data_IF_443327960192
#
_entry.id   IF_443327960192
#
_cell.length_a   1.000
_cell.length_b   1.000
_cell.length_c   1.000
_cell.angle_alpha   90.00
_cell.angle_beta   90.00
_cell.angle_gamma   90.00
#
_symmetry.space_group_name_H-M   'P 1'
#
loop_
_entity.id
_entity.type
_entity.pdbx_description
1 polymer ?
#
# COMPACT_ATOMS: atom_id res chain seq x y z
N UNK A 1 9.62 -33.34 0.86
CA UNK A 1 9.62 -32.23 0.06
C UNK A 1 9.73 -31.11 0.62
N UNK A 2 10.17 -30.58 1.93
CA UNK A 2 10.33 -29.22 2.43
C UNK A 2 11.33 -28.29 2.04
N UNK A 3 12.77 -28.57 1.71
CA UNK A 3 13.56 -27.91 1.39
C UNK A 3 13.88 -26.97 0.15
N UNK A 4 13.01 -26.82 -1.09
CA UNK A 4 12.82 -26.84 -1.98
C UNK A 4 12.07 -25.36 -2.07
N UNK A 5 11.11 -25.16 -0.79
CA UNK A 5 10.56 -23.87 -0.70
C UNK A 5 11.31 -22.93 0.48
N UNK A 6 12.61 -23.93 1.49
CA UNK A 6 13.10 -22.38 1.91
C UNK A 6 14.22 -22.02 1.24
N UNK A 7 15.07 -22.56 -0.55
CA UNK A 7 15.57 -21.73 -1.01
C UNK A 7 14.95 -21.34 -2.08
N UNK A 8 14.06 -21.03 -2.51
CA UNK A 8 13.16 -19.71 -3.09
C UNK A 8 13.56 -18.80 -2.28
N UNK A 9 12.94 -18.50 -1.26
CA UNK A 9 13.17 -17.54 -0.10
C UNK A 9 14.26 -16.81 0.13
N UNK A 10 15.87 -17.49 -0.47
CA UNK A 10 17.06 -17.66 -0.01
C UNK A 10 17.73 -16.70 -1.61
N UNK A 11 17.21 -16.45 -2.14
CA UNK A 11 17.75 -14.98 -3.12
C UNK A 11 17.86 -14.25 -1.66
N UNK A 12 19.29 -13.29 -1.74
CA UNK A 12 19.30 -12.07 -0.99
C UNK A 12 18.27 -11.43 -1.06
N UNK A 13 17.52 -11.16 -0.77
CA UNK A 13 16.44 -9.58 -1.04
C UNK A 13 16.63 -8.83 -0.61
N UNK A 14 16.69 -8.04 -2.18
CA UNK A 14 17.27 -6.52 -1.71
C UNK A 14 16.42 -5.89 -0.63
N UNK A 15 16.95 -5.94 0.51
CA UNK A 15 16.03 -5.02 1.72
C UNK A 15 15.47 -3.80 1.64
N UNK A 16 14.57 -3.30 1.43
CA UNK A 16 13.92 -2.22 0.92
C UNK A 16 14.33 -1.32 2.15
N UNK A 17 14.84 -0.17 1.98
CA UNK A 17 15.55 0.52 2.68
C UNK A 17 14.29 1.15 3.92
N UNK A 18 14.55 0.60 5.33
CA UNK A 18 14.16 1.33 6.43
C UNK A 18 14.68 2.36 6.87
N UNK A 19 14.90 2.99 6.21
CA UNK A 19 15.39 4.85 6.52
C UNK A 19 15.95 5.22 5.00
N UNK A 20 16.13 6.44 5.17
CA UNK A 20 16.83 7.26 3.63
C UNK A 20 18.09 6.47 3.63
N UNK A 21 18.85 6.08 2.61
CA UNK A 21 19.93 5.51 2.09
C UNK A 21 20.74 6.93 1.90
N UNK A 22 22.00 7.11 2.60
CA UNK A 22 23.25 7.97 2.58
C UNK A 22 23.27 7.89 1.05
N UNK A 23 23.96 8.66 0.32
CA UNK A 23 24.36 8.95 -1.01
C UNK A 23 25.60 7.53 -1.32
N UNK A 24 26.22 7.21 0.07
CA UNK A 24 26.95 5.96 -0.88
C UNK A 24 26.48 4.77 -0.13
N UNK A 25 25.74 4.54 0.36
CA UNK A 25 24.85 3.26 0.49
C UNK A 25 24.12 3.56 -0.79
N UNK A 26 23.50 4.08 -1.85
CA UNK A 26 23.77 4.35 -2.47
C UNK A 26 23.84 4.24 -3.87
N UNK A 27 25.68 4.19 -3.94
CA UNK A 27 26.61 3.83 -4.90
C UNK A 27 27.18 2.31 -4.26
N UNK A 28 27.11 2.17 -3.37
CA UNK A 28 27.67 0.33 -2.69
C UNK A 28 26.62 -0.51 -3.25
N UNK A 29 25.35 0.14 -2.86
CA UNK A 29 24.07 -1.49 -2.60
C UNK A 29 23.91 -1.43 -4.68
N UNK A 30 24.50 -0.84 -5.83
CA UNK A 30 24.34 -1.01 -7.19
C UNK A 30 22.90 0.19 -7.23
N UNK A 31 22.39 0.50 -6.98
CA UNK A 31 21.09 1.16 -6.79
C UNK A 31 20.17 0.95 -8.71
N UNK A 32 21.21 1.63 -9.20
CA UNK A 32 20.88 1.07 -10.84
C UNK A 32 21.30 -0.14 -11.56
N UNK A 33 20.21 -0.53 -11.93
CA UNK A 33 20.06 -2.28 -12.14
C UNK A 33 21.43 -2.42 -13.25
N UNK A 34 21.62 -1.15 -13.78
CA UNK A 34 22.61 -1.49 -14.95
C UNK A 34 24.53 -2.29 -14.54
N UNK A 35 24.78 -0.82 -13.15
CA UNK A 35 26.04 -1.16 -12.59
C UNK A 35 26.50 -0.52 -11.61
N UNK A 36 27.63 -0.57 -10.55
CA UNK A 36 27.98 0.66 -9.83
C UNK A 36 28.33 1.73 -10.28
N UNK A 37 28.72 1.89 -11.42
CA UNK A 37 29.18 2.98 -12.25
C UNK A 37 28.27 3.99 -12.18
N UNK A 38 26.64 3.36 -12.76
CA UNK A 38 25.84 3.97 -13.21
C UNK A 38 25.32 4.87 -11.89
N UNK A 39 25.18 3.79 -10.95
CA UNK A 39 24.79 4.40 -9.46
C UNK A 39 25.44 5.53 -8.82
N UNK A 40 27.13 5.83 -9.13
CA UNK A 40 28.24 6.58 -9.10
C UNK A 40 27.29 7.85 -10.12
N UNK A 41 27.75 7.66 -11.26
CA UNK A 41 26.95 8.59 -12.28
C UNK A 41 25.91 9.47 -11.53
N UNK A 42 24.92 8.65 -10.95
CA UNK A 42 23.80 9.04 -10.40
C UNK A 42 23.47 10.21 -9.65
N UNK A 43 24.49 9.91 -8.65
CA UNK A 43 24.54 10.50 -7.24
C UNK A 43 25.84 11.95 -7.70
N UNK A 44 27.04 11.54 -8.35
CA UNK A 44 27.68 12.79 -8.75
C UNK A 44 26.66 13.90 -9.60
N UNK A 45 25.75 13.18 -10.50
CA UNK A 45 24.78 14.01 -11.26
C UNK A 45 23.59 14.81 -10.17
N UNK A 46 23.22 13.85 -9.49
CA UNK A 46 23.03 14.58 -8.14
C UNK A 46 23.54 15.40 -7.30
N UNK A 47 24.28 15.00 -6.87
CA UNK A 47 25.25 16.29 -6.03
C UNK A 47 25.24 17.67 -7.28
N UNK A 48 25.91 17.07 -8.57
CA UNK A 48 26.11 18.72 -9.37
C UNK A 48 24.70 19.62 -9.49
N UNK A 49 23.84 18.90 -9.69
CA UNK A 49 22.34 19.75 -10.06
C UNK A 49 22.14 20.21 -8.84
N UNK A 50 22.08 19.94 -7.17
CA UNK A 50 20.79 20.44 -5.84
C UNK A 50 22.49 20.98 -5.21
N UNK A 51 23.41 20.82 -5.18
CA UNK A 51 24.57 21.06 -4.02
C UNK A 51 24.98 22.22 -5.12
N UNK A 52 25.18 22.25 -6.69
CA UNK A 52 26.07 22.85 -7.54
C UNK A 52 25.28 23.85 -7.93
N UNK A 53 24.62 23.67 -8.94
CA UNK A 53 23.60 24.22 -9.55
C UNK A 53 22.44 24.62 -9.10
N UNK A 54 22.53 24.31 -7.74
CA UNK A 54 20.76 24.28 -6.44
C UNK A 54 19.76 24.73 -7.40
N UNK A 55 19.14 23.76 -8.17
CA UNK A 55 18.12 23.89 -8.91
C UNK A 55 17.10 23.69 -7.85
N UNK A 56 17.38 23.01 -6.36
CA UNK A 56 15.70 23.69 -5.93
C UNK A 56 15.53 25.27 -5.59
N UNK A 57 16.48 26.15 -5.97
CA UNK A 57 16.01 27.33 -5.85
C UNK A 57 15.01 28.08 -6.59
N UNK A 58 15.07 27.36 -7.99
CA UNK A 58 14.21 27.52 -8.68
C UNK A 58 12.89 27.01 -8.75
N UNK A 59 13.16 26.38 -7.66
CA UNK A 59 11.25 24.93 -7.37
C UNK A 59 10.44 26.57 -6.70
N UNK A 60 9.69 26.81 -6.53
CA UNK A 60 8.35 27.87 -5.68
C UNK A 60 8.12 26.78 -4.18
N UNK A 61 7.37 25.68 -5.25
CA UNK A 61 6.81 25.07 -3.91
C UNK A 61 6.77 23.51 -4.45
N UNK A 62 7.08 22.50 -3.55
CA UNK A 62 7.14 20.68 -3.50
C UNK A 62 5.64 20.26 -3.00
N UNK A 63 5.22 19.56 -3.44
CA UNK A 63 3.66 19.56 -3.56
C UNK A 63 3.80 17.63 -2.58
N UNK A 64 3.83 17.57 -1.42
CA UNK A 64 3.94 16.32 -0.57
C UNK A 64 2.84 15.36 -0.98
N UNK A 65 2.64 14.21 -1.35
CA UNK A 65 1.03 13.51 -1.13
C UNK A 65 0.44 13.28 -0.08
N UNK A 66 1.24 12.60 1.11
CA UNK A 66 1.04 12.23 2.12
C UNK A 66 2.21 12.98 3.39
N UNK A 67 1.44 13.15 4.94
CA UNK A 67 2.59 13.50 5.69
C UNK A 67 3.64 12.80 6.44
N UNK A 68 3.80 11.74 5.88
CA UNK A 68 5.20 10.68 5.50
C UNK A 68 5.90 11.16 4.84
N UNK A 69 5.39 11.16 3.27
CA UNK A 69 6.47 11.69 2.55
C UNK A 69 7.05 13.44 2.89
N UNK A 70 6.24 14.14 3.53
CA UNK A 70 6.49 15.42 4.09
C UNK A 70 7.41 14.91 5.01
N UNK A 71 7.07 14.53 5.85
CA UNK A 71 8.04 14.43 6.93
C UNK A 71 9.64 14.20 6.48
N UNK A 72 9.58 13.24 5.20
CA UNK A 72 11.16 12.67 4.74
C UNK A 72 11.59 13.45 3.52
N UNK A 73 10.44 14.78 3.39
CA UNK A 73 10.79 15.71 2.40
C UNK A 73 11.73 16.95 3.18
N UNK A 74 11.30 17.14 4.22
CA UNK A 74 11.99 17.89 4.97
C UNK A 74 13.14 17.48 5.80
N UNK A 75 13.79 16.71 5.38
CA UNK A 75 14.83 15.89 5.92
C UNK A 75 15.93 16.90 4.72
N UNK A 76 15.76 17.23 3.55
CA UNK A 76 16.39 17.66 2.58
C UNK A 76 15.79 18.63 1.89
N UNK A 77 15.07 19.32 2.12
CA UNK A 77 14.17 20.69 1.66
C UNK A 77 13.57 21.29 2.33
N UNK A 78 13.56 22.61 2.18
CA UNK A 78 12.78 23.97 3.27
C UNK A 78 11.58 23.68 3.24
N UNK A 79 11.43 23.68 4.98
CA UNK A 79 9.96 23.08 5.00
C UNK A 79 8.88 24.49 4.41
N UNK A 80 9.07 25.51 4.23
CA UNK A 80 8.63 26.45 3.82
C UNK A 80 8.00 26.22 2.12
N UNK A 81 8.96 25.68 1.37
CA UNK A 81 8.58 25.28 0.24
C UNK A 81 7.73 23.97 0.23
N UNK A 82 7.50 23.34 1.55
CA UNK A 82 6.78 22.30 1.24
C UNK A 82 5.50 22.37 1.67
N UNK A 83 4.31 21.92 0.97
CA UNK A 83 2.89 21.29 1.29
C UNK A 83 2.62 20.25 0.86
N UNK A 84 1.85 19.28 1.93
CA UNK A 84 0.95 18.62 1.96
C UNK A 84 -0.46 18.75 0.85
N UNK A 85 -0.26 17.63 0.07
CA UNK A 85 -1.27 17.81 -1.28
C UNK A 85 -1.31 16.81 -1.09
N UNK A 86 -2.80 16.19 -0.76
CA UNK A 86 -2.95 14.49 -0.96
C UNK A 86 -4.04 14.77 -2.66
N UNK A 87 -3.21 13.45 -3.49
CA UNK A 87 -3.76 13.35 -4.88
C UNK A 87 -5.84 12.88 -4.32
N UNK A 88 -6.11 13.91 -5.35
CA UNK A 88 -7.84 13.04 -5.38
C UNK A 88 -8.20 12.10 -5.56
N UNK A 89 -9.10 11.11 -5.60
CA UNK A 89 -9.17 9.66 -5.83
C UNK A 89 -11.17 10.30 -6.08
N UNK A 90 -11.67 10.15 -7.37
CA UNK A 90 -12.74 9.42 -7.59
C UNK A 90 -13.39 7.94 -7.47
N UNK A 91 -14.17 7.77 -6.81
CA UNK A 91 -15.31 6.91 -6.59
C UNK A 91 -16.32 7.20 -7.08
N UNK A 92 -16.94 6.35 -8.29
CA UNK A 92 -18.12 6.33 -8.50
C UNK A 92 -18.65 5.92 -7.10
N UNK A 93 -19.77 6.51 -6.64
CA UNK A 93 -20.65 5.52 -5.42
C UNK A 93 -21.67 5.33 -6.60
N UNK A 94 -21.24 3.98 -6.49
CA UNK A 94 -22.45 2.83 -7.35
C UNK A 94 -23.10 2.43 -6.57
N UNK A 95 -24.21 3.24 -6.54
CA UNK A 95 -25.61 2.14 -5.74
C UNK A 95 -25.64 0.63 -5.25
N UNK A 96 -24.49 0.03 -5.63
CA UNK A 96 -24.60 -1.59 -4.94
C UNK A 96 -24.89 -1.32 -3.84
N UNK A 97 -25.67 -1.30 -3.22
CA UNK A 97 -26.75 -1.98 -2.02
C UNK A 97 -25.26 -3.35 -1.38
N UNK A 98 -24.85 -2.84 -0.26
CA UNK A 98 -24.00 -3.69 0.64
C UNK A 98 -24.97 -5.13 0.77
N UNK A 99 -24.88 -5.79 -0.52
CA UNK A 99 -25.17 -7.15 -0.09
C UNK A 99 -23.81 -7.94 0.21
N UNK A 100 -24.00 -7.88 2.09
CA UNK A 100 -23.34 -8.70 2.66
C UNK A 100 -23.92 -9.72 1.92
N UNK A 101 -22.55 -10.96 1.67
CA UNK A 101 -22.51 -12.17 1.46
C UNK A 101 -23.46 -12.53 2.15
N UNK A 102 -24.68 -13.54 2.04
CA UNK A 102 -25.55 -14.03 2.67
C UNK A 102 -24.54 -15.28 3.17
N UNK A 103 -23.96 -16.16 2.89
CA UNK A 103 -22.78 -17.02 3.17
C UNK A 103 -22.09 -16.30 4.64
N UNK A 104 -21.96 -16.99 5.53
CA UNK A 104 -21.01 -17.01 6.32
C UNK A 104 -19.45 -16.52 5.81
N UNK A 105 -19.14 -15.92 4.59
CA UNK A 105 -17.53 -15.29 4.28
C UNK A 105 -17.44 -14.14 4.63
N UNK A 106 -16.29 -13.73 5.09
CA UNK A 106 -15.91 -12.39 4.87
C UNK A 106 -14.79 -12.27 3.53
N UNK A 107 -15.04 -10.97 2.90
CA UNK A 107 -14.28 -10.97 1.63
C UNK A 107 -13.20 -9.75 2.32
N UNK A 108 -12.02 -9.79 1.83
CA UNK A 108 -10.41 -8.91 2.03
C UNK A 108 -10.42 -8.95 0.23
N UNK A 109 -10.10 -7.70 0.30
CA UNK A 109 -9.70 -7.68 -1.55
C UNK A 109 -8.45 -6.40 -1.63
N UNK A 110 -7.36 -7.24 -2.46
CA UNK A 110 -6.44 -6.68 -2.49
C UNK A 110 -6.27 -6.30 -4.00
N UNK A 111 -6.06 -5.01 -4.47
CA UNK A 111 -5.96 -4.24 -5.60
C UNK A 111 -5.06 -3.90 -5.78
N UNK A 112 -4.18 -4.37 -6.92
CA UNK A 112 -2.48 -3.75 -7.61
C UNK A 112 -1.93 -4.87 -8.04
N UNK A 113 -0.48 -4.37 -8.70
CA UNK A 113 0.66 -5.37 -8.98
C UNK A 113 1.00 -6.72 -8.54
N UNK A 114 0.46 -7.67 -9.13
CA UNK A 114 1.63 -8.72 -8.44
C UNK A 114 3.22 -8.36 -8.47
N UNK A 115 3.23 -7.80 -7.77
CA UNK A 115 4.91 -8.02 -7.91
C UNK A 115 5.84 -7.95 -6.30
N UNK A 116 7.16 -7.93 -6.12
CA UNK A 116 7.84 -8.08 -4.44
C UNK A 116 7.48 -6.98 -4.01
N UNK A 117 7.62 -5.63 -4.54
CA UNK A 117 7.40 -4.51 -3.34
C UNK A 117 5.83 -4.41 -2.85
N UNK A 118 4.95 -5.33 -3.57
CA UNK A 118 3.38 -5.12 -2.94
C UNK A 118 3.59 -6.14 -2.08
N UNK A 119 4.08 -7.35 -1.61
CA UNK A 119 4.67 -7.69 -0.53
C UNK A 119 3.50 -9.21 -0.53
N UNK A 120 2.27 -9.38 -1.61
CA UNK A 120 1.13 -10.04 -1.73
C UNK A 120 1.30 -11.55 -1.58
N UNK A 121 2.62 -11.90 -2.59
CA UNK A 121 3.23 -13.15 -2.13
C UNK A 121 3.58 -13.54 -1.12
N UNK A 122 4.47 -13.04 -0.66
CA UNK A 122 4.49 -13.31 1.41
C UNK A 122 3.81 -13.22 1.86
N UNK A 123 2.15 -12.49 2.08
CA UNK A 123 1.22 -12.41 2.86
C UNK A 123 0.82 -13.84 2.39
N UNK A 124 0.40 -14.19 1.00
CA UNK A 124 -0.69 -15.58 0.38
C UNK A 124 0.39 -16.57 0.89
N UNK A 125 1.38 -16.88 0.95
CA UNK A 125 2.45 -18.10 1.58
C UNK A 125 2.45 -18.01 2.80
N UNK A 126 2.32 -17.14 3.57
CA UNK A 126 2.05 -16.82 5.14
C UNK A 126 0.81 -17.06 5.49
N UNK A 127 -0.06 -16.66 4.90
CA UNK A 127 -1.01 -17.16 5.02
C UNK A 127 -2.13 -18.67 4.90
N UNK A 128 -1.54 -19.28 4.09
CA UNK A 128 -1.90 -20.60 3.37
C UNK A 128 -1.08 -21.46 4.75
N UNK A 129 -0.02 -20.79 5.02
CA UNK A 129 0.90 -21.86 5.63
C UNK A 129 0.43 -21.90 7.57
N UNK A 130 -0.38 -21.26 7.94
CA UNK A 130 -0.91 -21.40 9.06
C UNK A 130 -1.73 -22.50 9.56
N UNK A 131 -1.09 -23.34 9.89
CA UNK A 131 -2.13 -24.06 10.70
C UNK A 131 -3.39 -24.56 11.58
N UNK A 132 -3.60 -23.93 11.82
CA UNK A 132 -4.49 -23.16 13.09
C UNK A 132 -5.81 -22.67 12.20
N UNK A 133 -7.25 -23.44 11.53
CA UNK A 133 -8.05 -22.80 11.63
C UNK A 133 -8.33 -21.86 11.23
N UNK A 134 -8.51 -20.93 11.01
CA UNK A 134 -9.26 -19.53 10.79
C UNK A 134 -10.64 -19.40 11.37
N UNK A 135 -10.77 -19.00 12.89
CA UNK A 135 -12.40 -18.62 13.25
C UNK A 135 -13.00 -17.94 12.21
N UNK A 136 -13.27 -17.52 11.23
CA UNK A 136 -14.08 -17.36 10.69
C UNK A 136 -13.59 -17.76 9.34
N UNK A 137 -14.19 -17.91 8.77
CA UNK A 137 -14.15 -18.17 6.59
C UNK A 137 -13.80 -16.69 6.20
N UNK A 138 -13.01 -16.68 5.41
CA UNK A 138 -12.15 -15.94 4.98
C UNK A 138 -12.38 -16.19 3.54
N UNK A 139 -12.24 -15.30 2.40
CA UNK A 139 -12.27 -15.38 0.92
C UNK A 139 -11.38 -14.12 0.77
N UNK A 140 -9.82 -13.94 0.22
CA UNK A 140 -8.89 -12.99 -0.43
C UNK A 140 -9.31 -13.57 -1.85
N UNK A 141 -10.05 -12.04 -2.12
CA UNK A 141 -9.72 -11.33 -3.39
C UNK A 141 -9.02 -10.58 -4.05
N UNK A 142 -7.82 -11.63 -5.06
CA UNK A 142 -6.42 -10.90 -5.56
C UNK A 142 -7.18 -10.52 -6.99
N UNK A 143 -6.75 -8.88 -7.01
CA UNK A 143 -7.41 -8.40 -8.44
C UNK A 143 -5.85 -7.45 -8.60
N UNK A 144 -5.29 -7.88 -10.40
CA UNK A 144 -4.23 -7.60 -10.54
C UNK A 144 -3.43 -8.63 -11.23
N UNK A 145 -2.32 -8.23 -12.44
CA UNK A 145 -1.77 -9.12 -12.87
C UNK A 145 0.24 -8.68 -12.32
N UNK A 146 1.06 -9.33 -12.94
CA UNK A 146 2.55 -9.12 -12.44
C UNK A 146 2.97 -10.73 -12.57
N UNK A 147 4.43 -10.42 -11.93
CA UNK A 147 5.61 -11.23 -12.16
C UNK A 147 5.57 -12.74 -10.85
N UNK A 148 4.76 -12.17 -10.23
CA UNK A 148 4.52 -13.30 -9.20
C UNK A 148 3.37 -13.90 -8.72
N UNK A 149 2.66 -13.71 -9.93
CA UNK A 149 1.30 -14.22 -10.39
C UNK A 149 1.16 -15.95 -10.23
N UNK A 150 2.09 -16.58 -10.90
CA UNK A 150 2.23 -18.25 -10.61
C UNK A 150 2.77 -18.31 -9.69
N UNK A 151 3.56 -17.84 -8.97
CA UNK A 151 4.27 -18.39 -7.76
C UNK A 151 2.92 -18.12 -6.40
N UNK A 152 1.81 -17.02 -6.27
CA UNK A 152 0.55 -16.99 -5.82
C UNK A 152 -0.17 -18.37 -5.97
N UNK A 153 -0.39 -18.30 -7.23
CA UNK A 153 -1.43 -19.67 -7.61
C UNK A 153 -0.52 -20.64 -7.07
N UNK A 154 0.53 -20.89 -7.35
CA UNK A 154 1.17 -22.26 -5.91
C UNK A 154 0.97 -22.25 -4.76
N UNK A 155 1.59 -21.30 -4.27
CA UNK A 155 1.23 -20.87 -2.81
C UNK A 155 -0.54 -21.31 -2.30
N UNK A 156 -1.23 -21.09 -3.27
CA UNK A 156 -2.36 -21.36 -3.02
C UNK A 156 -3.19 -23.04 -3.01
N UNK A 157 -2.88 -23.33 -3.90
CA UNK A 157 -2.43 -25.06 -3.60
C UNK A 157 -1.97 -25.20 -2.35
N UNK A 158 -1.06 -24.85 -1.63
CA UNK A 158 -0.26 -25.82 -1.09
C UNK A 158 -1.42 -25.31 0.09
N UNK A 159 -2.04 -24.59 0.30
CA UNK A 159 -3.08 -24.01 1.55
C UNK A 159 -3.75 -24.90 2.38
N UNK A 160 -3.15 -25.38 3.23
CA UNK A 160 -3.65 -26.23 4.44
C UNK A 160 -5.50 -25.76 4.96
N UNK A 161 -5.61 -24.43 5.19
CA UNK A 161 -6.65 -23.89 5.73
C UNK A 161 -7.86 -23.97 5.19
N UNK A 162 -9.16 -24.69 5.84
CA UNK A 162 -10.43 -25.17 5.15
C UNK A 162 -10.89 -24.07 5.19
N UNK A 163 -10.98 -22.68 6.10
CA UNK A 163 -11.25 -21.69 6.58
C UNK A 163 -11.37 -20.49 5.15
N UNK A 164 -9.88 -20.59 4.90
CA UNK A 164 -9.76 -19.56 3.72
C UNK A 164 -9.56 -19.81 2.33
N UNK A 165 -10.27 -19.04 1.63
CA UNK A 165 -10.63 -19.05 0.36
C UNK A 165 -9.38 -18.16 -0.62
N UNK A 166 -9.39 -18.58 -1.88
CA UNK A 166 -8.63 -17.48 -2.46
C UNK A 166 -9.15 -17.05 -4.20
N UNK A 167 -9.86 -15.78 -4.81
CA UNK A 167 -10.66 -16.04 -5.94
C UNK A 167 -9.42 -15.13 -6.40
N UNK A 168 -8.76 -15.35 -7.25
CA UNK A 168 -7.64 -14.96 -8.34
C UNK A 168 -8.19 -14.31 -9.84
N UNK A 169 -8.78 -12.90 -9.55
CA UNK A 169 -9.55 -12.29 -10.70
C UNK A 169 -9.16 -11.61 -12.00
N UNK A 170 -7.79 -11.63 -11.41
CA UNK A 170 -6.35 -11.12 -12.29
C UNK A 170 -6.84 -9.48 -13.18
N UNK A 171 -6.34 -9.07 -14.23
CA UNK A 171 -6.56 -7.56 -14.13
C UNK A 171 -7.70 -7.46 -14.97
N UNK A 172 -8.14 -6.63 -14.51
CA UNK A 172 -9.64 -6.41 -14.71
C UNK A 172 -10.31 -4.72 -14.66
N UNK A 173 -10.98 -4.23 -15.63
CA UNK A 173 -11.60 -3.04 -15.67
C UNK A 173 -11.79 -2.29 -14.66
N UNK A 174 -11.55 -1.46 -14.50
CA UNK A 174 -11.77 -0.46 -12.97
C UNK A 174 -13.04 -0.69 -12.52
N UNK A 175 -14.52 -0.50 -13.45
CA UNK A 175 -15.97 -1.25 -13.05
C UNK A 175 -15.98 -2.17 -12.09
N UNK A 176 -15.47 -3.33 -12.48
CA UNK A 176 -14.92 -4.46 -11.69
C UNK A 176 -14.41 -4.30 -10.52
N UNK A 177 -13.55 -3.72 -10.56
CA UNK A 177 -12.48 -2.98 -9.58
C UNK A 177 -13.89 -2.89 -8.61
N UNK A 178 -14.40 -1.95 -8.95
CA UNK A 178 -15.17 -1.09 -7.74
C UNK A 178 -16.42 -1.65 -7.07
N UNK A 179 -16.93 -2.67 -8.32
CA UNK A 179 -17.71 -3.83 -7.68
C UNK A 179 -17.13 -4.74 -6.73
N UNK A 180 -16.09 -5.69 -6.62
CA UNK A 180 -15.20 -5.99 -6.08
C UNK A 180 -14.77 -5.20 -4.76
N UNK A 181 -14.57 -4.11 -4.65
CA UNK A 181 -14.55 -3.72 -3.60
C UNK A 181 -15.90 -3.61 -2.44
N UNK A 182 -17.10 -2.90 -3.53
CA UNK A 182 -18.12 -2.82 -2.71
C UNK A 182 -19.15 -4.04 -2.35
N UNK A 183 -18.16 -5.11 -2.85
CA UNK A 183 -18.83 -6.58 -2.22
C UNK A 183 -17.72 -6.80 -0.82
N UNK A 184 -16.92 -6.27 -1.01
CA UNK A 184 -15.58 -6.64 0.69
C UNK A 184 -15.78 -5.58 1.53
N UNK A 185 -15.89 -6.49 2.55
CA UNK A 185 -15.17 -6.21 3.90
C UNK A 185 -13.99 -5.31 4.78
N UNK A 186 -13.09 -5.93 4.14
CA UNK A 186 -11.67 -5.10 3.79
C UNK A 186 -11.32 -4.95 3.00
N UNK A 187 -10.35 -4.26 2.62
CA UNK A 187 -9.22 -3.50 1.86
C UNK A 187 -7.69 -3.90 2.24
N UNK A 188 -7.08 -4.56 1.76
CA UNK A 188 -5.73 -4.90 1.54
C UNK A 188 -4.36 -4.42 1.21
N UNK A 189 -3.38 -4.25 1.72
CA UNK A 189 -2.21 -3.88 1.57
C UNK A 189 -0.93 -4.03 2.15
N UNK A 190 -0.11 -5.37 1.46
CA UNK A 190 0.71 -6.10 2.37
C UNK A 190 2.07 -5.34 1.67
N UNK A 191 2.49 -4.38 1.14
CA UNK A 191 3.24 -3.65 0.94
C UNK A 191 5.14 -3.79 1.41
N UNK A 192 5.82 -4.79 1.18
CA UNK A 192 7.14 -4.87 1.70
C UNK A 192 8.07 -3.53 2.05
N UNK A 193 7.20 -2.95 0.86
CA UNK A 193 8.60 -0.98 1.06
C UNK A 193 7.49 0.28 1.47
N UNK A 194 8.19 1.04 1.67
CA UNK A 194 6.97 2.30 1.96
C UNK A 194 6.37 3.01 0.93
N UNK A 195 5.20 2.77 0.89
CA UNK A 195 4.55 3.55 0.01
C UNK A 195 4.36 5.09 0.27
N UNK A 196 3.86 6.10 -0.77
CA UNK A 196 3.78 7.10 -0.30
C UNK A 196 2.26 7.41 0.20
N UNK A 197 1.62 7.10 -0.78
CA UNK A 197 0.03 7.71 -0.49
C UNK A 197 -0.58 6.81 -1.30
N UNK A 198 -0.81 5.50 -0.82
CA UNK A 198 -1.41 4.15 -1.84
C UNK A 198 -2.92 4.55 -1.66
N UNK A 199 -3.81 4.83 -2.89
CA UNK A 199 -4.94 4.82 -3.44
C UNK A 199 -5.79 3.80 -3.60
N UNK A 200 -5.20 2.52 -3.48
CA UNK A 200 -5.84 1.23 -2.86
C UNK A 200 -6.60 1.62 -2.05
N UNK A 201 -5.72 1.78 -0.99
CA UNK A 201 -6.44 1.94 0.42
C UNK A 201 -7.57 2.81 0.35
N UNK A 202 -7.15 4.12 -0.44
CA UNK A 202 -8.64 5.05 -0.58
C UNK A 202 -9.72 4.71 -1.02
N UNK A 203 -9.32 3.89 -2.47
CA UNK A 203 -10.54 3.42 -3.22
C UNK A 203 -11.19 2.50 -2.42
N UNK A 204 -10.65 1.34 -1.85
CA UNK A 204 -11.67 0.68 -0.72
C UNK A 204 -12.03 1.04 -0.04
N UNK A 205 -11.86 1.95 1.09
CA UNK A 205 -12.32 2.90 2.32
C UNK A 205 -13.38 3.53 1.45
N UNK A 206 -13.19 4.07 0.47
CA UNK A 206 -14.45 5.12 -0.19
C UNK A 206 -15.81 3.74 -0.76
N UNK A 207 -15.32 2.89 -0.73
CA UNK A 207 -16.54 1.95 -0.82
C UNK A 207 -16.74 0.88 0.63
N UNK A 208 -16.51 1.94 1.88
CA UNK A 208 -17.21 1.42 2.63
C UNK A 208 -15.85 -0.08 3.07
N UNK A 209 -14.73 -0.27 2.83
CA UNK A 209 -14.11 -1.25 3.17
C UNK A 209 -13.36 -0.82 4.68
N UNK A 210 -13.19 -1.83 5.55
CA UNK A 210 -11.97 -1.65 6.57
C UNK A 210 -10.60 -2.02 6.18
N UNK A 211 -9.51 -0.99 6.39
CA UNK A 211 -8.31 -1.45 5.92
C UNK A 211 -7.30 -2.20 6.51
N UNK A 212 -6.50 -3.36 6.08
CA UNK A 212 -5.79 -4.43 6.59
C UNK A 212 -4.16 -3.86 5.64
N UNK A 213 -3.42 -3.13 6.70
CA UNK A 213 -2.01 -2.80 6.24
C UNK A 213 -0.99 -2.49 7.25
N UNK A 214 0.13 -2.71 6.39
CA UNK A 214 1.25 -2.70 7.40
C UNK A 214 1.56 -1.21 8.10
N UNK A 215 2.23 -1.50 9.14
CA UNK A 215 2.26 0.10 10.40
C UNK A 215 3.29 0.80 9.74
N UNK A 216 3.85 1.16 8.93
CA UNK A 216 4.49 1.93 8.45
C UNK A 216 4.34 2.93 7.04
N UNK A 217 4.86 3.88 6.62
CA UNK A 217 4.47 4.66 5.44
C UNK A 217 3.53 5.64 5.15
N UNK A 218 2.99 5.69 4.76
CA UNK A 218 1.67 6.26 3.95
C UNK A 218 0.82 5.40 4.16
N UNK A 219 0.91 3.86 4.15
CA UNK A 219 -0.10 3.07 4.41
C UNK A 219 -0.77 3.52 5.76
N UNK A 220 0.08 3.77 6.96
CA UNK A 220 -0.24 3.68 8.32
C UNK A 220 -0.94 4.84 8.41
N UNK A 221 -0.43 6.63 7.92
CA UNK A 221 -1.10 7.66 7.65
C UNK A 221 -2.96 7.03 7.20
N UNK A 222 -2.74 6.84 6.63
CA UNK A 222 -4.42 6.23 5.69
C UNK A 222 -5.14 5.58 6.98
N UNK A 223 -4.66 4.48 7.38
CA UNK A 223 -5.54 3.39 8.12
C UNK A 223 -6.09 4.05 9.19
N UNK A 224 -5.17 5.08 10.03
CA UNK A 224 -5.49 6.35 10.91
C UNK A 224 -6.52 6.95 10.51
N UNK A 225 -6.73 7.19 9.49
CA UNK A 225 -8.28 7.87 9.43
C UNK A 225 -9.58 7.51 9.52
N UNK A 226 -9.22 6.08 9.90
CA UNK A 226 -10.71 5.41 10.20
C UNK A 226 -11.19 4.31 10.83
N UNK A 227 -11.83 4.06 11.07
CA UNK A 227 -12.11 3.13 12.72
C UNK A 227 -11.97 2.03 12.09
N UNK A 228 -11.87 0.72 12.97
CA UNK A 228 -11.42 -0.70 12.99
C UNK A 228 -10.32 -1.02 11.58
N UNK A 229 -9.38 -0.21 11.46
CA UNK A 229 -8.41 -0.35 10.29
C UNK A 229 -7.47 -1.17 11.44
N UNK A 230 -6.72 -2.23 10.50
CA UNK A 230 -5.89 -3.39 11.14
C UNK A 230 -4.32 -3.01 10.86
N UNK A 231 -3.59 -2.99 11.41
CA UNK A 231 -2.01 -2.51 11.25
C UNK A 231 -1.21 -3.85 11.55
N UNK A 232 -0.63 -4.35 10.25
CA UNK A 232 0.57 -5.46 10.56
C UNK A 232 1.86 -5.14 10.71
N UNK A 233 2.28 -5.60 11.96
CA UNK A 233 3.89 -5.69 12.12
C UNK A 233 4.78 -6.76 10.91
N UNK A 234 4.19 -7.59 10.98
CA UNK A 234 4.73 -8.52 10.43
C UNK A 234 3.71 -9.97 9.66
N UNK A 235 4.23 -10.65 8.99
CA UNK A 235 3.79 -11.83 8.58
C UNK A 235 4.08 -13.32 9.14
N UNK A 236 4.37 -12.83 10.81
CA UNK A 236 4.62 -14.04 11.46
C UNK A 236 3.25 -14.62 11.77
N UNK A 237 3.32 -16.01 11.97
CA UNK A 237 1.93 -16.92 11.97
C UNK A 237 1.03 -16.03 13.53
N UNK A 238 2.05 -15.74 14.65
CA UNK A 238 1.08 -14.89 15.59
C UNK A 238 0.23 -13.60 15.21
N UNK A 239 1.19 -12.75 14.12
CA UNK A 239 0.18 -11.43 13.88
C UNK A 239 -0.98 -12.18 13.14
N UNK A 240 -0.81 -12.83 11.80
CA UNK A 240 -1.71 -13.54 11.31
C UNK A 240 -3.33 -13.91 12.15
N UNK A 241 -2.45 -14.85 13.22
CA UNK A 241 -3.84 -15.02 14.00
C UNK A 241 -4.27 -14.15 14.67
N UNK A 242 -3.83 -12.74 14.72
CA UNK A 242 -4.40 -11.44 15.40
C UNK A 242 -5.49 -11.14 14.42
N UNK A 243 -4.77 -10.98 13.12
CA UNK A 243 -5.43 -10.31 12.44
C UNK A 243 -6.90 -11.31 11.86
N UNK A 244 -6.68 -12.70 11.72
CA UNK A 244 -7.89 -13.43 11.78
C UNK A 244 -9.29 -13.35 12.98
N UNK A 245 -8.59 -13.60 14.06
CA UNK A 245 -9.22 -13.27 15.12
C UNK A 245 -9.25 -11.37 15.07
N UNK A 246 -9.38 -10.81 14.65
CA UNK A 246 -9.49 -9.26 14.54
C UNK A 246 -10.81 -9.10 13.51
N UNK A 247 -10.62 -10.04 12.41
CA UNK A 247 -11.91 -9.69 11.38
C UNK A 247 -12.40 -10.30 12.15
N UNK A 248 -12.77 -11.56 12.76
CA UNK A 248 -14.24 -12.32 13.56
C UNK A 248 -14.52 -11.75 13.90
N UNK A 249 -14.27 -10.57 15.39
CA UNK A 249 -14.74 -9.46 15.91
C UNK A 249 -15.37 -8.50 15.32
N UNK A 250 -14.63 -8.03 14.43
CA UNK A 250 -15.05 -6.84 13.68
C UNK A 250 -15.59 -6.63 12.46
N UNK A 251 -15.79 -7.74 11.90
CA UNK A 251 -16.32 -8.01 10.39
C UNK A 251 -17.78 -7.28 10.43
N UNK A 252 -18.32 -7.30 11.48
CA UNK A 252 -19.99 -6.49 11.06
C UNK A 252 -20.17 -4.89 11.41
N UNK A 253 -18.97 -4.06 12.15
CA UNK A 253 -18.84 -2.86 12.41
C UNK A 253 -18.88 -2.38 11.28
N UNK A 254 -19.69 -0.92 11.63
CA UNK A 254 -19.83 -0.18 10.24
C UNK A 254 -18.38 0.69 10.80
N UNK A 255 -17.83 1.41 9.26
CA UNK A 255 -16.54 2.04 9.57
C UNK A 255 -17.01 3.77 9.07
N UNK A 256 -16.72 4.54 10.21
CA UNK A 256 -16.90 5.82 9.51
C UNK A 256 -15.59 6.49 8.64
N UNK A 257 -15.80 7.01 7.08
CA UNK A 257 -15.13 7.26 6.37
C UNK A 257 -14.63 8.47 5.70
N UNK A 258 -16.14 9.82 6.58
CA UNK A 258 -15.85 10.85 6.34
C UNK A 258 -14.72 11.64 6.27
N UNK A 259 -13.63 11.70 7.47
CA UNK A 259 -12.49 12.03 7.47
C UNK A 259 -11.05 11.75 6.15
N UNK A 260 -11.61 10.51 5.71
CA UNK A 260 -10.61 10.27 4.90
C UNK A 260 -11.35 10.12 3.57
N UNK A 261 -12.57 10.78 3.09
CA UNK A 261 -13.64 10.58 1.90
C UNK A 261 -13.00 12.48 1.65
N UNK A 262 -13.37 13.40 2.85
CA UNK A 262 -12.90 14.75 2.62
C UNK A 262 -11.66 14.97 2.52
N UNK A 263 -10.48 14.75 2.82
CA UNK A 263 -8.86 14.77 3.11
C UNK A 263 -8.61 13.54 1.13
N UNK A 264 -9.12 13.44 0.65
CA UNK A 264 -8.91 12.90 -0.34
C UNK A 264 -9.85 13.01 -1.62
N UNK A 265 -10.72 13.90 -1.46
CA UNK A 265 -11.94 14.88 -2.14
C UNK A 265 -11.09 15.47 -2.95
N UNK A 266 -11.88 15.69 -4.44
CA UNK A 266 -11.27 16.86 -5.64
C UNK A 266 -11.22 18.20 -4.95
N UNK A 267 -12.42 18.46 -4.20
CA UNK A 267 -12.75 19.74 -3.83
C UNK A 267 -11.57 20.26 -2.52
N UNK A 268 -11.65 19.46 -1.88
CA UNK A 268 -10.14 19.66 -1.27
C UNK A 268 -8.78 19.88 -1.31
N UNK A 269 -8.68 19.28 -2.59
CA UNK A 269 -7.52 18.94 -3.91
C UNK A 269 -7.10 20.60 -3.69
N UNK A 270 -8.38 20.53 -5.00
CA UNK A 270 -8.59 22.23 -5.32
C UNK A 270 -8.52 23.33 -4.63
N UNK A 271 -8.94 23.13 -3.05
CA UNK A 271 -8.68 24.57 -2.57
C UNK A 271 -7.32 24.43 -1.98
N UNK A 272 -6.93 23.69 -1.93
CA UNK A 272 -5.02 23.27 -1.26
C UNK A 272 -4.41 24.01 -2.21
N UNK A 273 -4.59 23.89 -3.54
CA UNK A 273 -3.86 23.98 -4.74
C UNK A 273 -3.96 25.66 -5.08
N UNK A 274 -5.25 25.85 -4.84
CA UNK A 274 -5.44 27.71 -5.33
C UNK A 274 -4.94 28.27 -4.10
N UNK A 275 -5.15 27.46 -2.75
CA UNK A 275 -3.89 28.80 -1.48
C UNK A 275 -2.57 28.98 -1.65
N UNK A 276 -2.13 27.50 -2.41
CA UNK A 276 -0.87 27.56 -2.78
C UNK A 276 -0.37 28.49 -4.05
N UNK A 277 -1.26 28.56 -4.64
CA UNK A 277 -0.82 29.57 -5.77
C UNK A 277 -1.50 31.15 -5.10
N UNK A 278 -2.33 31.51 -4.76
CA UNK A 278 -2.53 32.56 -4.03
C UNK A 278 -1.36 33.23 -3.13
N UNK A 279 -0.53 32.34 -2.14
CA UNK A 279 0.49 32.86 -1.60
C UNK A 279 1.46 32.96 -2.46
N UNK A 280 1.81 32.79 -3.56
CA UNK A 280 3.12 33.14 -4.36
C UNK A 280 2.26 34.19 -5.72
N UNK A 281 1.32 34.77 -5.44
CA UNK A 281 0.88 36.00 -6.37
C UNK A 281 1.05 36.87 -5.43
N UNK A 282 1.23 37.00 -4.42
CA UNK A 282 1.25 38.15 -3.28
C UNK A 282 2.91 38.67 -2.92
N UNK A 283 3.71 37.79 -3.54
CA UNK A 283 5.05 37.88 -3.22
C UNK A 283 5.62 38.67 -4.66
#
# INVERSE_FOLDING_TARGET
MSKQFTFLLRKKRRKFFTSVPTYFNCVLKCLDHRSFFHSFLRVLQWTLHYKVLRNHSVIDCFLAPSKFMFSKAKEVIEVNKLNVTRNPTIVCKNTVEKKRCENNHVSISFVGRLSEEKGILEFVSSICSILIDSPVNVNFNIVGDGPHLNAIKDAIKENVNKNIEFTMFGKVPKSQVDTILARSEFVLLPSLCYENAPLSLVEGAMHGCKIITMNYGGMKEIAEMQPYSFLLNSFSESELQRLLRYIDNNRNNETDNSKLIHSYSESQYVDTINDIFQRFRCE
#
